data_IF_404036315349
#
_entry.id   IF_404036315349
#
_cell.length_a   1.000
_cell.length_b   1.000
_cell.length_c   1.000
_cell.angle_alpha   90.00
_cell.angle_beta   90.00
_cell.angle_gamma   90.00
#
_symmetry.space_group_name_H-M   'P 1'
#
loop_
_entity.id
_entity.type
_entity.pdbx_description
1 polymer ?
#
# COMPACT_ATOMS: atom_id res chain seq x y z
N UNK A 1 -8.43 21.63 2.77
CA UNK A 1 -7.84 21.76 1.11
C UNK A 1 -6.82 20.25 0.44
N UNK A 2 -7.78 19.69 -0.70
CA UNK A 2 -7.27 18.69 -0.92
C UNK A 2 -5.57 18.95 -1.86
N UNK A 3 -4.74 18.91 -1.57
CA UNK A 3 -3.28 19.17 -2.50
C UNK A 3 -3.02 18.34 -4.17
N UNK A 4 -4.09 18.66 -4.83
CA UNK A 4 -4.30 17.96 -6.12
C UNK A 4 -2.07 18.00 -6.54
N UNK A 5 -1.48 16.72 -6.73
CA UNK A 5 -0.39 16.66 -6.54
C UNK A 5 -0.37 16.36 -8.00
N UNK A 6 0.22 17.16 -9.12
CA UNK A 6 0.57 17.30 -10.45
C UNK A 6 2.00 16.21 -10.67
N UNK A 7 1.68 15.30 -11.53
CA UNK A 7 2.90 14.37 -11.41
C UNK A 7 4.06 14.78 -12.41
N UNK A 8 3.34 15.93 -13.41
CA UNK A 8 4.04 16.88 -14.65
C UNK A 8 4.51 17.91 -14.21
N UNK A 9 4.65 18.71 -12.99
CA UNK A 9 5.14 19.64 -12.43
C UNK A 9 6.57 19.32 -12.09
N UNK A 10 7.72 20.20 -12.76
CA UNK A 10 9.35 19.95 -12.41
C UNK A 10 9.16 20.66 -11.42
N UNK A 11 9.06 19.75 -9.86
CA UNK A 11 9.66 20.57 -8.57
C UNK A 11 10.65 20.86 -8.48
N UNK A 12 11.58 21.81 -7.81
CA UNK A 12 12.53 22.28 -7.42
C UNK A 12 13.09 21.39 -6.23
N UNK A 13 13.98 20.12 -6.70
CA UNK A 13 14.28 19.28 -5.67
C UNK A 13 15.12 20.22 -4.39
N UNK A 14 15.56 21.06 -4.72
CA UNK A 14 16.62 21.57 -3.54
C UNK A 14 16.04 22.34 -2.89
N UNK A 15 14.56 22.93 -2.93
CA UNK A 15 13.47 23.56 -2.21
C UNK A 15 12.31 22.97 -1.83
N UNK A 16 12.29 21.58 -1.90
CA UNK A 16 11.41 20.77 -1.62
C UNK A 16 11.34 20.03 0.03
N UNK A 17 10.97 20.08 0.31
CA UNK A 17 10.56 19.42 1.58
C UNK A 17 9.58 18.17 1.71
N UNK A 18 11.07 17.30 1.90
CA UNK A 18 10.23 16.13 1.98
C UNK A 18 10.69 14.94 1.16
N UNK A 19 10.73 13.87 1.25
CA UNK A 19 11.29 12.26 0.56
C UNK A 19 11.29 12.60 -1.12
N UNK A 20 12.45 12.38 -1.66
CA UNK A 20 12.66 12.40 -3.30
C UNK A 20 11.31 11.18 -4.01
N UNK A 21 10.87 11.21 -4.97
CA UNK A 21 10.21 10.66 -5.17
C UNK A 21 10.39 8.78 -5.56
N UNK A 22 11.45 9.27 -5.76
CA UNK A 22 12.48 7.53 -6.13
C UNK A 22 12.49 6.74 -4.82
N UNK A 23 12.68 7.63 -3.37
CA UNK A 23 12.44 7.25 -2.28
C UNK A 23 11.04 6.88 -1.93
N UNK A 24 9.61 7.31 -2.24
CA UNK A 24 8.75 6.71 -1.26
C UNK A 24 8.45 6.18 -2.63
N UNK A 25 8.90 5.71 -4.03
CA UNK A 25 9.10 4.66 -5.01
C UNK A 25 9.74 3.28 -4.46
N UNK A 26 10.12 3.65 -3.70
CA UNK A 26 11.44 2.84 -3.33
C UNK A 26 10.25 1.57 -1.94
N UNK A 27 9.48 3.08 -1.61
CA UNK A 27 9.14 2.49 -0.50
C UNK A 27 7.94 1.68 -0.49
N UNK A 28 7.57 1.91 -1.58
CA UNK A 28 6.07 1.31 -1.89
C UNK A 28 6.26 -0.28 -2.75
N UNK A 29 7.54 -0.70 -2.82
CA UNK A 29 7.43 -1.61 -3.49
C UNK A 29 8.28 -2.79 -3.39
N UNK A 30 7.49 -3.55 -2.99
CA UNK A 30 7.76 -4.80 -2.47
C UNK A 30 8.72 -5.63 -2.93
N UNK A 31 9.58 -7.06 -2.49
CA UNK A 31 10.45 -7.59 -2.85
C UNK A 31 10.07 -8.47 -3.96
N UNK A 32 8.88 -9.09 -3.77
CA UNK A 32 8.13 -9.82 -4.79
C UNK A 32 7.81 -9.41 -5.76
N UNK A 33 7.63 -7.64 -6.08
CA UNK A 33 7.63 -7.12 -7.30
C UNK A 33 9.10 -7.66 -7.96
N UNK A 34 10.06 -8.39 -7.65
CA UNK A 34 10.99 -8.34 -8.48
C UNK A 34 12.00 -7.53 -9.13
N UNK A 35 11.65 -5.84 -8.72
CA UNK A 35 12.11 -4.68 -9.69
C UNK A 35 13.75 -4.43 -9.29
N UNK A 36 14.22 -3.59 -9.54
CA UNK A 36 15.71 -3.00 -9.56
C UNK A 36 16.04 -3.14 -7.70
N UNK A 37 14.72 -2.20 -6.92
CA UNK A 37 14.97 -2.27 -5.43
C UNK A 37 13.83 -2.54 -4.70
N UNK A 38 13.35 -2.24 -3.25
CA UNK A 38 13.00 -2.87 -2.66
C UNK A 38 12.89 -1.99 -1.79
N UNK A 39 11.66 -2.30 -0.70
CA UNK A 39 11.28 -1.72 0.57
C UNK A 39 12.22 -2.19 1.69
N UNK A 40 13.09 -3.16 1.98
CA UNK A 40 13.52 -4.06 2.47
C UNK A 40 14.73 -3.32 3.78
N UNK A 41 15.15 -2.37 3.26
CA UNK A 41 16.24 -1.52 3.56
C UNK A 41 15.22 -0.11 4.46
N UNK A 42 14.58 0.25 4.03
CA UNK A 42 13.58 1.18 4.46
C UNK A 42 12.91 0.71 5.34
N UNK A 43 12.15 -0.39 5.53
CA UNK A 43 11.25 -0.95 6.81
C UNK A 43 12.13 -1.37 7.35
N UNK A 44 13.62 -1.87 7.22
CA UNK A 44 14.96 -1.85 8.54
C UNK A 44 14.92 -0.48 9.39
N UNK A 45 15.06 0.28 8.55
CA UNK A 45 14.73 1.13 9.06
C UNK A 45 13.68 2.24 10.06
N UNK A 46 12.33 1.97 9.20
CA UNK A 46 11.24 2.43 9.62
C UNK A 46 11.08 1.43 10.86
N UNK A 47 11.33 0.88 11.42
CA UNK A 47 11.05 -0.38 12.19
C UNK A 47 11.83 0.26 13.53
N UNK A 48 12.85 0.28 13.21
CA UNK A 48 13.79 0.62 14.29
C UNK A 48 13.35 1.93 14.67
N UNK A 49 13.08 2.97 13.99
CA UNK A 49 12.92 4.10 14.07
C UNK A 49 10.94 4.63 14.86
N UNK A 50 10.09 3.26 14.30
CA UNK A 50 8.72 3.21 14.67
C UNK A 50 9.00 2.84 16.31
N UNK A 51 9.51 1.90 16.64
CA UNK A 51 10.07 1.13 17.88
C UNK A 51 10.66 2.45 18.85
N UNK A 52 11.66 2.98 18.98
CA UNK A 52 12.20 4.24 19.05
C UNK A 52 11.37 5.34 19.66
N UNK A 53 10.10 5.88 18.94
CA UNK A 53 9.46 7.05 18.82
C UNK A 53 8.66 6.35 19.80
N UNK A 54 7.81 5.04 19.86
CA UNK A 54 6.89 5.05 20.37
C UNK A 54 7.53 4.61 21.81
N UNK A 55 8.78 4.37 22.05
CA UNK A 55 9.52 4.25 23.24
C UNK A 55 9.43 5.17 24.36
N UNK A 56 9.68 6.32 23.34
CA UNK A 56 10.11 7.86 24.10
C UNK A 56 8.90 8.28 23.85
N UNK A 57 7.91 8.16 23.31
CA UNK A 57 6.31 9.00 23.59
C UNK A 57 5.75 7.97 25.04
N UNK A 58 6.08 6.55 24.78
CA UNK A 58 5.28 5.79 25.88
C UNK A 58 6.09 6.60 27.58
N UNK A 59 7.30 6.60 27.25
CA UNK A 59 7.96 7.34 28.36
C UNK A 59 7.85 8.47 28.90
N UNK A 60 7.76 9.29 28.28
CA UNK A 60 7.30 10.76 28.44
C UNK A 60 5.99 10.94 28.93
N UNK A 61 4.90 9.99 28.50
CA UNK A 61 3.49 10.31 28.73
C UNK A 61 3.20 9.81 29.67
N UNK A 62 3.73 8.67 30.32
CA UNK A 62 3.42 7.88 31.33
C UNK A 62 4.75 7.65 32.35
N UNK A 63 4.85 8.62 32.98
CA UNK A 63 5.47 9.40 34.23
C UNK A 63 5.19 7.71 35.06
N UNK A 64 6.39 7.24 35.99
CA UNK A 64 6.15 6.57 37.16
C UNK A 64 5.79 4.61 36.84
N UNK A 65 5.53 4.44 35.43
CA UNK A 65 5.12 3.11 34.98
C UNK A 65 5.82 2.32 35.17
N UNK A 66 5.89 1.17 35.78
CA UNK A 66 7.03 0.16 35.60
C UNK A 66 7.74 -0.04 34.01
N UNK A 67 8.52 -0.23 33.32
CA UNK A 67 9.63 -0.58 32.64
C UNK A 67 8.58 -1.92 31.58
N UNK A 68 8.26 -3.08 32.49
CA UNK A 68 7.41 -4.21 31.81
C UNK A 68 5.99 -4.26 31.30
N UNK A 69 5.29 -2.99 32.15
CA UNK A 69 4.26 -2.57 31.16
C UNK A 69 4.12 -1.61 30.48
N UNK A 70 5.39 -0.60 30.53
CA UNK A 70 5.72 0.46 28.67
C UNK A 70 5.96 -0.92 27.55
N UNK A 71 6.49 -1.67 28.44
CA UNK A 71 7.22 -2.70 27.09
C UNK A 71 6.04 -3.57 26.12
N UNK A 72 5.15 -3.97 27.50
CA UNK A 72 3.91 -4.46 26.98
C UNK A 72 2.95 -3.26 26.09
N UNK A 73 2.97 -2.01 26.18
CA UNK A 73 2.35 -1.27 25.53
C UNK A 73 3.08 -1.09 24.38
N UNK A 74 4.22 -0.85 24.38
CA UNK A 74 4.97 -0.42 23.16
C UNK A 74 4.70 -1.55 22.11
N UNK A 75 4.49 -2.82 22.56
CA UNK A 75 4.56 -4.47 21.88
C UNK A 75 3.38 -4.40 20.99
N UNK A 76 2.42 -3.70 21.75
CA UNK A 76 0.72 -3.69 21.22
C UNK A 76 0.68 -2.64 20.21
N UNK A 77 1.45 -1.58 20.64
CA UNK A 77 1.19 -0.69 19.31
C UNK A 77 1.99 -0.52 17.98
N UNK A 78 2.97 -1.10 17.97
CA UNK A 78 4.02 -1.78 16.95
C UNK A 78 3.97 -3.15 16.69
N UNK A 79 2.70 -3.74 16.94
CA UNK A 79 3.02 -5.05 16.62
C UNK A 79 1.85 -4.95 15.08
N UNK A 80 2.41 -6.01 14.44
CA UNK A 80 1.78 -6.32 12.77
C UNK A 80 0.27 -5.84 12.31
N UNK A 81 -0.46 -6.57 13.76
CA UNK A 81 -1.78 -6.37 13.23
C UNK A 81 -2.33 -5.21 13.63
N UNK A 82 -1.50 -4.39 14.68
CA UNK A 82 -1.93 -3.07 14.65
C UNK A 82 -1.64 -2.08 13.30
N UNK A 83 -0.24 -2.32 13.43
CA UNK A 83 -0.01 -1.51 11.90
C UNK A 83 -0.44 -1.81 10.47
N UNK A 84 -0.67 -3.19 10.31
CA UNK A 84 -2.09 -3.45 9.57
C UNK A 84 -2.86 -2.52 9.21
N UNK A 85 -3.51 -2.93 10.24
CA UNK A 85 -4.95 -1.89 10.85
C UNK A 85 -4.72 -0.19 10.08
N UNK A 86 -3.79 0.14 10.51
CA UNK A 86 -3.60 1.44 10.34
C UNK A 86 -3.46 1.73 9.13
N UNK A 87 -2.28 0.85 8.53
CA UNK A 87 -2.00 0.45 6.70
C UNK A 87 -3.15 0.65 5.98
N UNK A 88 -3.99 -0.26 6.09
CA UNK A 88 -5.35 -0.07 5.73
C UNK A 88 -6.58 0.75 5.59
N UNK A 89 -6.34 1.84 6.47
CA UNK A 89 -7.12 2.75 6.97
C UNK A 89 -6.89 3.82 5.77
N UNK A 90 -5.54 3.79 5.80
CA UNK A 90 -4.41 4.86 4.84
C UNK A 90 -4.48 4.55 3.75
N UNK A 91 -5.36 3.50 2.83
CA UNK A 91 -5.43 2.77 1.40
C UNK A 91 -3.75 2.43 1.10
N UNK A 92 -2.88 2.08 1.71
CA UNK A 92 -1.25 2.21 1.60
C UNK A 92 -1.23 0.43 0.76
N UNK A 93 -2.04 -0.35 0.78
CA UNK A 93 -2.17 -1.53 -0.16
C UNK A 93 -2.69 -1.43 -1.56
N UNK A 94 -3.05 -0.25 -2.16
CA UNK A 94 -3.36 0.45 -3.06
C UNK A 94 -2.61 1.25 -4.09
N UNK A 95 -1.38 1.56 -3.25
CA UNK A 95 -0.36 2.44 -3.96
C UNK A 95 0.90 1.42 -3.99
N UNK A 96 0.79 0.26 -3.06
CA UNK A 96 1.93 -0.92 -3.29
C UNK A 96 2.05 -2.24 -5.06
N UNK A 97 3.54 -2.23 -5.48
CA UNK A 97 3.54 -2.67 -5.78
C UNK A 97 4.47 -3.99 -5.39
N UNK A 98 3.54 -4.68 -5.60
CA UNK A 98 3.51 -6.12 -5.20
C UNK A 98 3.76 -7.25 -6.19
N UNK A 99 3.71 -6.78 -7.35
CA UNK A 99 3.73 -8.28 -8.62
C UNK A 99 4.62 -7.43 -9.91
N UNK A 100 5.53 -8.22 -10.12
CA UNK A 100 6.40 -8.41 -11.36
C UNK A 100 5.46 -7.58 -12.35
N UNK A 101 6.46 -6.46 -13.06
CA UNK A 101 6.13 -5.89 -14.13
C UNK A 101 5.98 -7.14 -15.08
N UNK A 102 4.93 -7.43 -16.25
CA UNK A 102 5.04 -8.55 -17.18
C UNK A 102 3.84 -7.85 -18.13
N UNK A 103 4.50 -7.17 -19.11
CA UNK A 103 3.95 -6.14 -19.90
C UNK A 103 2.55 -7.01 -20.99
N UNK A 104 2.70 -8.37 -21.27
CA UNK A 104 2.00 -8.90 -21.44
C UNK A 104 0.83 -9.17 -20.85
N UNK A 105 1.06 -9.37 -19.43
CA UNK A 105 -0.25 -10.40 -18.51
C UNK A 105 -1.08 -9.05 -17.41
N UNK A 106 -0.17 -7.76 -16.85
CA UNK A 106 -0.73 -7.40 -16.15
C UNK A 106 -0.12 -5.50 -16.61
N UNK A 107 0.19 -5.24 -17.73
CA UNK A 107 -0.10 -3.84 -18.45
C UNK A 107 -0.73 -3.53 -19.55
N UNK A 108 -0.67 -2.57 -19.02
CA UNK A 108 -2.15 -2.05 -20.12
C UNK A 108 -1.55 -0.30 -20.59
N UNK A 109 -1.62 0.29 -21.60
CA UNK A 109 -1.22 1.50 -21.74
C UNK A 109 -2.66 2.33 -21.22
N UNK A 110 -1.93 3.71 -20.79
CA UNK A 110 -3.69 4.43 -20.48
C UNK A 110 -4.67 4.59 -21.35
N UNK A 111 -5.82 4.51 -21.34
CA UNK A 111 -7.35 4.71 -22.41
C UNK A 111 -6.82 3.34 -22.69
N UNK A 112 -6.40 2.35 -22.48
CA UNK A 112 -6.74 0.85 -22.63
C UNK A 112 -7.59 0.07 -22.04
N UNK A 113 -8.83 -0.91 -22.30
CA UNK A 113 -9.24 -1.92 -21.96
C UNK A 113 -9.21 -3.37 -22.26
N UNK A 114 -9.22 -4.31 -21.77
CA UNK A 114 -9.03 -5.82 -22.23
C UNK A 114 -10.48 -5.73 -22.36
N UNK A 115 -11.06 -6.73 -23.12
CA UNK A 115 -12.78 -6.96 -23.68
C UNK A 115 -12.76 -8.50 -23.11
N UNK A 116 -13.32 -8.48 -22.33
CA UNK A 116 -13.56 -9.52 -21.09
C UNK A 116 -14.32 -10.96 -22.05
N UNK A 117 -15.40 -10.26 -23.03
CA UNK A 117 -15.95 -11.62 -23.43
C UNK A 117 -15.15 -12.33 -24.85
N UNK A 118 -14.00 -12.01 -24.63
CA UNK A 118 -12.92 -12.21 -26.16
C UNK A 118 -11.58 -12.98 -25.61
N UNK A 119 -11.56 -12.92 -24.18
CA UNK A 119 -10.45 -13.77 -23.82
C UNK A 119 -10.09 -15.08 -24.02
N UNK A 120 -11.46 -15.88 -24.68
CA UNK A 120 -11.32 -17.40 -25.58
C UNK A 120 -10.37 -17.94 -26.62
N UNK A 121 -9.35 -16.67 -26.88
CA UNK A 121 -8.59 -16.63 -28.03
C UNK A 121 -7.67 -16.48 -27.58
N UNK A 122 -6.64 -16.94 -28.66
CA UNK A 122 -5.01 -17.17 -28.22
C UNK A 122 -4.03 -15.82 -27.75
N UNK A 123 -5.39 -14.36 -27.97
CA UNK A 123 -4.51 -12.89 -27.78
C UNK A 123 -5.49 -12.28 -27.21
N UNK A 124 -5.91 -11.71 -26.29
CA UNK A 124 -6.83 -10.76 -26.11
C UNK A 124 -6.99 -9.88 -26.85
N UNK A 125 -7.65 -9.22 -27.00
CA UNK A 125 -8.32 -8.25 -28.05
C UNK A 125 -8.32 -6.83 -27.14
N UNK A 126 -7.19 -6.08 -27.10
CA UNK A 126 -7.20 -4.60 -26.41
C UNK A 126 -8.39 -3.77 -27.21
N UNK A 127 -9.42 -2.92 -26.08
CA UNK A 127 -10.33 -1.85 -26.96
C UNK A 127 -9.35 -0.31 -26.33
N UNK A 128 -10.05 0.33 -27.40
CA UNK A 128 -9.14 1.91 -27.08
C UNK A 128 -10.69 2.69 -26.15
N UNK A 129 -11.00 3.52 -25.35
CA UNK A 129 -11.34 3.92 -24.62
C UNK A 129 -11.77 5.15 -25.32
N UNK A 130 -13.21 5.20 -26.07
CA UNK A 130 -13.41 6.44 -26.56
C UNK A 130 -14.60 7.34 -25.57
N UNK A 131 -14.58 8.19 -25.81
CA UNK A 131 -16.06 8.86 -24.60
C UNK A 131 -17.34 8.28 -24.89
N UNK A 132 -17.69 7.31 -26.09
CA UNK A 132 -18.49 7.29 -26.07
C UNK A 132 -18.99 5.78 -26.04
N UNK A 133 -18.09 5.12 -25.22
CA UNK A 133 -18.38 3.98 -25.08
C UNK A 133 -18.63 3.55 -23.74
N UNK A 134 -19.25 4.90 -22.86
CA UNK A 134 -20.19 4.97 -21.55
C UNK A 134 -20.95 3.84 -21.33
N UNK A 135 -21.00 2.92 -21.33
CA UNK A 135 -22.15 1.70 -20.87
C UNK A 135 -21.25 0.56 -20.60
N UNK A 136 -20.58 0.08 -19.47
CA UNK A 136 -20.29 -1.22 -19.14
C UNK A 136 -19.05 -1.48 -17.96
N UNK A 137 -19.50 -1.59 -16.64
CA UNK A 137 -18.70 -2.27 -15.84
C UNK A 137 -17.60 -1.18 -15.49
N UNK A 138 -17.99 -0.17 -14.84
CA UNK A 138 -17.21 0.76 -13.50
C UNK A 138 -17.88 -0.95 -12.33
N UNK A 139 -16.12 -1.07 -12.05
CA UNK A 139 -16.51 -2.15 -10.54
C UNK A 139 -16.09 -3.83 -11.22
N UNK A 140 -14.69 -4.18 -11.30
CA UNK A 140 -14.39 -5.47 -10.70
C UNK A 140 -12.59 -4.82 -11.21
N UNK A 141 -11.68 -5.48 -10.50
CA UNK A 141 -11.09 -6.31 -9.41
C UNK A 141 -10.41 -5.61 -8.37
N UNK A 142 -10.19 -5.36 -6.92
CA UNK A 142 -9.80 -5.97 -6.21
C UNK A 142 -10.38 -6.13 -4.88
N UNK A 143 -11.90 -6.64 -4.71
CA UNK A 143 -13.07 -6.82 -4.06
C UNK A 143 -11.85 -7.86 -3.14
N UNK A 144 -11.36 -7.18 -2.14
CA UNK A 144 -10.70 -8.67 -0.92
C UNK A 144 -12.09 -9.01 0.05
N UNK A 145 -12.31 -10.21 0.07
CA UNK A 145 -12.99 -10.15 -0.12
C UNK A 145 -13.74 -10.70 1.72
N UNK A 146 -14.51 -9.91 2.13
CA UNK A 146 -14.99 -9.64 3.29
C UNK A 146 -15.58 -10.44 4.09
N UNK A 147 -15.72 -11.85 3.78
CA UNK A 147 -15.77 -12.93 4.30
C UNK A 147 -15.45 -13.51 5.41
N UNK A 148 -14.18 -13.68 5.68
CA UNK A 148 -13.47 -14.84 6.49
C UNK A 148 -13.13 -13.87 8.28
N UNK A 149 -13.56 -12.99 8.24
CA UNK A 149 -13.58 -12.67 9.64
C UNK A 149 -14.93 -12.58 10.30
N UNK A 150 -16.17 -13.59 10.03
CA UNK A 150 -17.05 -13.74 10.79
C UNK A 150 -17.00 -15.43 11.59
N UNK A 151 -16.49 -15.89 11.05
CA UNK A 151 -16.43 -17.34 11.23
C UNK A 151 -15.85 -17.83 12.68
N UNK A 152 -14.67 -16.99 12.77
CA UNK A 152 -13.76 -17.36 14.52
C UNK A 152 -14.42 -16.96 15.43
N UNK A 153 -15.37 -16.01 15.61
CA UNK A 153 -16.18 -15.54 16.95
C UNK A 153 -17.13 -16.80 17.68
N UNK A 154 -16.94 -17.83 17.06
CA UNK A 154 -18.29 -18.83 17.55
C UNK A 154 -17.81 -20.34 17.52
N UNK A 155 -16.08 -20.05 18.34
CA UNK A 155 -15.11 -21.34 18.66
C UNK A 155 -14.41 -20.90 19.98
N UNK A 156 -14.88 -20.52 20.79
CA UNK A 156 -14.03 -20.16 21.81
C UNK A 156 -15.41 -19.85 23.40
N UNK A 157 -15.91 -20.77 23.92
CA UNK A 157 -16.32 -21.02 24.89
C UNK A 157 -15.37 -22.26 25.73
#
# INVERSE_FOLDING_TARGET
EQQHVSLDEDRDLHCFIGPSPCLIMQALTMSNANDFFSLERLETIGDSFLKYAITVYLYCSYPGIHEGKLSYLRSKQVSNYNLYRLGRRKCLAECMVSTKFEPYENWLPPGFIINEDRRRGPVPKVVIVTPESKVANTSRNFHLDETIDSVKRNEAV
#
